data_IF_934292621786
#
_entry.id   IF_934292621786
#
_cell.length_a   1.000
_cell.length_b   1.000
_cell.length_c   1.000
_cell.angle_alpha   90.00
_cell.angle_beta   90.00
_cell.angle_gamma   90.00
#
_symmetry.space_group_name_H-M   'P 1'
#
loop_
_entity.id
_entity.type
_entity.pdbx_description
1 polymer ?
#
# COMPACT_ATOMS: atom_id res chain seq x y z
N UNK A 1 2.06 -18.49 19.21
CA UNK A 1 2.17 -18.29 17.83
C UNK A 1 2.59 -16.42 18.20
N UNK A 2 3.64 -16.32 18.60
CA UNK A 2 3.39 -14.67 19.13
C UNK A 2 4.92 -14.13 18.39
N UNK A 3 5.41 -14.13 17.72
CA UNK A 3 6.73 -13.52 16.81
C UNK A 3 6.40 -12.60 16.33
N UNK A 4 5.36 -11.92 16.57
CA UNK A 4 5.42 -10.52 15.20
C UNK A 4 4.98 -9.25 16.21
N UNK A 5 5.74 -9.19 16.87
CA UNK A 5 6.02 -7.85 18.05
C UNK A 5 7.22 -7.21 17.47
N UNK A 6 6.68 -5.96 17.21
CA UNK A 6 7.76 -4.54 17.42
C UNK A 6 8.62 -4.67 18.65
N UNK A 7 8.67 -5.14 19.38
CA UNK A 7 9.00 -5.51 20.65
C UNK A 7 10.41 -6.12 20.34
N UNK A 8 10.31 -6.50 19.81
CA UNK A 8 11.45 -7.83 19.92
C UNK A 8 12.73 -7.95 19.42
N UNK A 9 12.84 -6.35 18.35
CA UNK A 9 14.23 -6.13 17.62
C UNK A 9 13.81 -4.89 17.73
N UNK A 10 15.29 -4.23 18.63
CA UNK A 10 15.75 -2.90 18.71
C UNK A 10 16.22 -2.09 17.40
N UNK A 11 15.95 -0.58 17.62
CA UNK A 11 15.76 0.56 16.35
C UNK A 11 14.92 0.08 15.37
N UNK A 12 13.69 -0.22 15.88
CA UNK A 12 12.67 -0.21 14.81
C UNK A 12 11.94 1.24 15.52
N UNK A 13 11.31 1.91 14.94
CA UNK A 13 11.04 3.41 14.76
C UNK A 13 9.72 3.60 14.06
N UNK A 14 8.65 2.74 13.83
CA UNK A 14 7.61 2.74 13.47
C UNK A 14 7.09 4.37 13.47
N UNK A 15 6.20 5.26 12.72
CA UNK A 15 5.48 6.29 12.64
C UNK A 15 4.75 5.95 11.17
N UNK A 16 3.40 7.22 11.53
CA UNK A 16 2.42 7.03 10.53
C UNK A 16 2.71 7.85 9.18
N UNK A 17 3.95 9.19 9.23
CA UNK A 17 3.79 9.81 8.43
C UNK A 17 4.76 8.61 6.94
N UNK A 18 6.06 8.01 7.73
CA UNK A 18 6.91 7.01 6.93
C UNK A 18 6.16 6.28 6.63
N UNK A 19 5.93 5.18 7.50
CA UNK A 19 5.28 3.99 7.10
C UNK A 19 3.52 3.62 6.43
N UNK A 20 2.62 4.96 6.52
CA UNK A 20 1.26 4.11 6.02
C UNK A 20 1.55 3.90 4.68
N UNK A 21 0.62 3.50 4.63
CA UNK A 21 0.24 3.36 3.29
C UNK A 21 -1.03 4.40 2.47
N UNK A 22 -0.83 5.31 1.43
CA UNK A 22 -1.74 6.05 1.12
C UNK A 22 -1.94 5.89 -0.65
N UNK A 23 -3.41 6.48 -1.03
CA UNK A 23 -4.02 6.40 -2.22
C UNK A 23 -4.83 7.48 -2.28
N UNK A 24 -4.56 8.21 -3.43
CA UNK A 24 -5.03 9.44 -3.91
C UNK A 24 -6.23 8.93 -4.67
N UNK A 25 -7.52 9.15 -4.55
CA UNK A 25 -8.29 8.35 -5.38
C UNK A 25 -9.31 9.31 -6.02
N UNK A 26 -9.89 9.70 -7.34
CA UNK A 26 -10.43 10.18 -7.92
C UNK A 26 -12.14 10.16 -7.50
N UNK A 27 -12.82 10.51 -6.80
CA UNK A 27 -14.41 10.44 -6.36
C UNK A 27 -15.11 9.75 -7.27
N UNK A 28 -15.31 10.57 -8.82
CA UNK A 28 -16.18 10.03 -9.67
C UNK A 28 -16.33 8.54 -9.86
N UNK A 29 -14.96 8.34 -10.71
CA UNK A 29 -14.00 6.82 -11.51
C UNK A 29 -14.03 6.00 -10.43
N UNK A 30 -13.57 6.26 -9.22
CA UNK A 30 -13.09 5.64 -8.39
C UNK A 30 -11.33 5.00 -8.86
N UNK A 31 -11.04 5.92 -9.96
CA UNK A 31 -9.44 5.62 -10.19
C UNK A 31 -8.18 6.35 -9.59
N UNK A 32 -7.50 5.53 -9.15
CA UNK A 32 -6.72 5.93 -8.74
C UNK A 32 -5.18 7.05 -8.88
N UNK A 33 -5.21 7.97 -8.49
CA UNK A 33 -4.70 9.32 -9.09
C UNK A 33 -3.21 9.06 -8.95
N UNK A 34 -2.90 8.73 -7.74
CA UNK A 34 -1.62 8.32 -7.21
C UNK A 34 -1.55 7.45 -5.78
N UNK A 35 -0.17 7.06 -5.46
CA UNK A 35 -0.34 6.26 -4.38
C UNK A 35 0.75 5.94 -4.21
N UNK A 36 1.11 5.61 -2.58
CA UNK A 36 2.58 5.11 -2.18
C UNK A 36 2.37 3.98 -1.22
N UNK A 37 2.65 2.75 -1.24
CA UNK A 37 2.68 1.53 -1.28
C UNK A 37 3.68 1.13 -0.08
N UNK A 38 4.08 0.91 1.14
CA UNK A 38 4.91 0.80 2.15
C UNK A 38 5.19 -0.92 2.29
N UNK A 39 6.02 -1.50 2.21
CA UNK A 39 6.16 -2.61 2.45
C UNK A 39 7.55 -3.26 2.90
N UNK A 40 7.31 -4.15 4.30
CA UNK A 40 8.03 -4.87 4.84
C UNK A 40 8.57 -6.12 4.89
N UNK A 41 9.27 -6.74 4.25
CA UNK A 41 10.24 -7.71 3.71
C UNK A 41 10.59 -8.27 5.33
N UNK A 42 10.49 -9.52 6.26
CA UNK A 42 11.30 -10.13 7.20
C UNK A 42 11.24 -11.35 6.87
N UNK A 43 12.95 -11.99 8.11
CA UNK A 43 12.87 -13.41 7.78
C UNK A 43 12.47 -13.38 8.88
N UNK A 44 12.19 -15.07 9.17
CA UNK A 44 11.76 -15.90 10.54
C UNK A 44 12.97 -16.52 10.77
N UNK A 45 13.12 -15.81 11.81
CA UNK A 45 14.73 -17.01 12.26
C UNK A 45 13.80 -18.01 13.75
N UNK A 46 14.14 -19.02 13.55
CA UNK A 46 13.61 -19.85 14.61
C UNK A 46 15.06 -20.63 14.64
N UNK A 47 14.97 -21.31 16.04
CA UNK A 47 16.10 -22.53 16.93
C UNK A 47 15.73 -23.78 16.12
N UNK A 48 16.12 -24.28 15.69
CA UNK A 48 16.11 -25.80 15.75
C UNK A 48 17.31 -26.96 15.88
N UNK A 49 16.43 -27.99 16.60
CA UNK A 49 17.36 -28.63 17.62
C UNK A 49 18.49 -29.06 16.51
N UNK A 50 18.09 -29.40 14.86
CA UNK A 50 18.62 -30.75 13.96
C UNK A 50 19.86 -29.79 13.26
N UNK A 51 19.96 -28.32 13.43
CA UNK A 51 21.11 -27.46 13.12
C UNK A 51 21.76 -27.14 14.54
N UNK A 52 22.77 -27.16 14.63
CA UNK A 52 23.78 -26.56 15.52
C UNK A 52 23.87 -25.74 15.05
N UNK A 53 24.18 -25.00 14.45
CA UNK A 53 24.71 -23.30 14.35
C UNK A 53 23.18 -22.45 14.48
N UNK A 54 22.11 -23.57 14.82
CA UNK A 54 21.01 -22.53 14.68
C UNK A 54 20.70 -22.66 16.09
N UNK A 55 21.42 -23.29 17.36
CA UNK A 55 20.98 -23.41 18.86
C UNK A 55 20.99 -22.67 19.43
N UNK A 56 22.02 -21.32 18.93
CA UNK A 56 22.29 -20.04 20.07
C UNK A 56 21.56 -18.48 19.42
N UNK A 57 20.53 -19.21 17.98
CA UNK A 57 19.32 -17.75 17.33
C UNK A 57 18.35 -17.79 18.50
N UNK A 58 18.27 -16.66 17.97
CA UNK A 58 16.63 -16.33 19.15
C UNK A 58 15.75 -16.84 17.78
N UNK A 59 14.49 -17.12 18.56
CA UNK A 59 13.40 -16.74 18.02
C UNK A 59 12.61 -15.59 18.10
N UNK A 60 12.72 -15.41 16.54
CA UNK A 60 12.43 -13.86 16.04
C UNK A 60 11.75 -13.52 14.61
N UNK A 61 11.54 -12.73 14.23
CA UNK A 61 11.11 -11.39 13.16
C UNK A 61 12.39 -10.77 12.81
N UNK A 62 13.02 -10.92 11.91
CA UNK A 62 14.07 -9.88 11.91
C UNK A 62 13.67 -9.11 10.35
N UNK A 63 13.94 -8.23 10.71
CA UNK A 63 13.44 -6.87 9.67
C UNK A 63 14.78 -7.02 9.03
N UNK A 64 14.51 -7.31 7.22
CA UNK A 64 15.30 -7.67 6.29
C UNK A 64 15.58 -5.86 5.94
N UNK A 65 14.77 -5.31 5.33
CA UNK A 65 14.25 -4.20 4.55
C UNK A 65 12.86 -3.82 4.30
N UNK A 66 12.66 -2.25 4.61
CA UNK A 66 11.23 -2.06 3.32
C UNK A 66 11.75 -1.36 2.40
N UNK A 67 10.72 -1.08 1.64
CA UNK A 67 10.66 -0.27 0.72
C UNK A 67 9.46 0.49 0.13
N UNK A 68 9.50 1.44 -0.84
CA UNK A 68 8.59 2.03 -1.21
C UNK A 68 8.46 2.04 -2.43
N UNK A 69 6.44 1.84 -2.76
CA UNK A 69 6.37 1.68 -4.38
C UNK A 69 5.31 2.47 -4.54
N UNK A 70 5.89 4.08 -5.15
CA UNK A 70 5.05 5.03 -5.33
C UNK A 70 4.74 5.17 -7.18
N UNK A 71 3.52 5.45 -7.02
CA UNK A 71 3.56 5.74 -8.60
C UNK A 71 2.08 6.94 -8.14
N UNK A 72 2.30 8.09 -9.61
CA UNK A 72 1.71 9.28 -10.01
C UNK A 72 1.29 8.98 -11.43
N UNK A 73 0.28 9.37 -11.28
CA UNK A 73 -0.46 9.76 -13.09
C UNK A 73 0.17 11.03 -13.43
N UNK A 74 0.48 11.03 -14.59
CA UNK A 74 0.76 12.63 -15.62
C UNK A 74 -0.38 13.52 -15.46
N UNK A 75 -0.60 14.57 -15.24
CA UNK A 75 -1.53 15.87 -15.54
C UNK A 75 -2.41 15.50 -16.50
N UNK A 76 -1.99 15.22 -17.69
CA UNK A 76 -2.85 14.65 -19.19
C UNK A 76 -3.72 13.46 -19.06
N UNK A 77 -3.43 12.23 -18.12
CA UNK A 77 -3.81 11.25 -18.27
C UNK A 77 -5.15 11.65 -17.28
N UNK A 78 -4.87 12.12 -16.54
CA UNK A 78 -5.67 12.97 -15.05
C UNK A 78 -6.89 13.65 -15.32
N UNK A 79 -6.77 14.55 -16.33
CA UNK A 79 -7.35 15.28 -17.02
C UNK A 79 -8.40 14.40 -17.84
N UNK A 80 -7.83 13.89 -19.07
CA UNK A 80 -8.88 12.61 -19.65
C UNK A 80 -9.67 11.57 -19.27
N UNK A 81 -9.17 11.37 -17.73
CA UNK A 81 -9.91 10.48 -17.02
C UNK A 81 -11.17 11.09 -16.31
N UNK A 82 -10.79 12.64 -16.22
CA UNK A 82 -12.01 13.74 -15.38
C UNK A 82 -12.63 13.96 -16.81
N UNK A 83 -12.42 14.55 -17.63
CA UNK A 83 -13.36 14.69 -18.67
C UNK A 83 -14.50 13.35 -19.00
N UNK A 84 -13.40 12.07 -19.33
CA UNK A 84 -14.62 11.04 -19.93
C UNK A 84 -15.44 10.43 -18.54
N UNK A 85 -15.03 11.24 -17.35
CA UNK A 85 -15.89 10.25 -16.13
C UNK A 85 -17.08 11.66 -16.03
N UNK A 86 -17.11 12.76 -16.25
CA UNK A 86 -18.05 13.95 -16.83
C UNK A 86 -18.61 13.57 -17.39
N UNK A 87 -17.92 13.25 -18.65
CA UNK A 87 -18.93 13.09 -19.94
C UNK A 87 -19.95 11.64 -19.56
N UNK A 88 -19.89 11.06 -18.81
CA UNK A 88 -20.03 9.55 -18.39
C UNK A 88 -21.21 10.30 -17.46
N UNK A 89 -20.96 11.28 -16.51
CA UNK A 89 -22.10 11.23 -15.78
C UNK A 89 -23.23 11.96 -16.22
N UNK A 90 -22.82 12.87 -17.24
CA UNK A 90 -23.90 13.76 -17.67
C UNK A 90 -24.93 12.73 -19.21
N UNK A 91 -24.61 11.50 -19.29
CA UNK A 91 -25.76 10.84 -20.21
C UNK A 91 -26.79 10.28 -20.33
N UNK A 92 -26.84 9.86 -18.42
CA UNK A 92 -28.10 9.92 -17.97
C UNK A 92 -28.72 11.34 -17.92
N UNK A 93 -28.36 12.75 -17.12
CA UNK A 93 -29.27 13.53 -17.37
C UNK A 93 -29.66 14.39 -18.93
N UNK A 94 -28.75 14.32 -20.13
CA UNK A 94 -29.65 14.55 -21.13
C UNK A 94 -30.38 13.55 -21.67
N UNK A 95 -30.36 12.01 -21.64
CA UNK A 95 -31.21 11.22 -21.67
C UNK A 95 -32.67 11.43 -21.40
N UNK A 96 -32.52 11.86 -19.79
CA UNK A 96 -33.53 11.96 -19.36
C UNK A 96 -34.50 13.02 -19.73
N UNK A 97 -33.90 14.21 -20.36
CA UNK A 97 -34.64 15.55 -21.17
C UNK A 97 -34.90 15.42 -22.13
N UNK A 98 -34.52 14.49 -23.09
CA UNK A 98 -34.72 14.12 -24.33
C UNK A 98 -36.20 12.85 -24.59
N UNK A 99 -36.38 12.40 -23.06
CA UNK A 99 -37.52 10.98 -23.28
C UNK A 99 -38.78 12.41 -22.24
N UNK A 100 -38.55 13.58 -22.12
CA UNK A 100 -39.70 13.96 -21.29
C UNK A 100 -40.53 15.20 -22.20
#
# INVERSE_FOLDING_TARGET
MNLFRVSSVNGLSPNETDHLAWFEIEPTSGSTAAAAIRLQLNIGITRSQAFKRSHKMPNIVFPAFWMEISFSLIFDFVESLILISTLLSLVPTVYSKLRA
#
